data_IF_797800430612
#
_entry.id   IF_797800430612
#
_cell.length_a   1.000
_cell.length_b   1.000
_cell.length_c   1.000
_cell.angle_alpha   90.00
_cell.angle_beta   90.00
_cell.angle_gamma   90.00
#
_symmetry.space_group_name_H-M   'P 1'
#
loop_
_entity.id
_entity.type
_entity.pdbx_description
1 polymer ?
#
# COMPACT_ATOMS: atom_id res chain seq x y z
N UNK A 1 -4.70 -2.69 6.30
CA UNK A 1 -5.16 -3.06 4.82
C UNK A 1 -4.97 -5.06 5.37
N UNK A 2 -5.92 -5.99 4.56
CA UNK A 2 -5.54 -7.41 4.89
C UNK A 2 -4.06 -8.15 3.95
N UNK A 3 -3.30 -8.51 4.43
CA UNK A 3 -2.17 -9.18 3.73
C UNK A 3 -2.89 -10.03 2.15
N UNK A 4 -4.08 -10.22 2.10
CA UNK A 4 -4.39 -11.02 0.96
C UNK A 4 -4.80 -9.64 0.46
N UNK A 5 -5.68 -8.58 0.35
CA UNK A 5 -5.60 -7.79 -0.78
C UNK A 5 -4.72 -7.33 -1.23
N UNK A 6 -3.33 -6.53 -0.23
CA UNK A 6 -2.41 -6.01 -0.71
C UNK A 6 -1.38 -7.08 -1.53
N UNK A 7 -1.21 -8.25 -1.32
CA UNK A 7 -0.85 -9.67 -2.74
C UNK A 7 -1.61 -9.61 -3.88
N UNK A 8 -2.74 -9.83 -3.26
CA UNK A 8 -3.61 -9.61 -4.76
C UNK A 8 -3.41 -8.47 -5.35
N UNK A 9 -3.49 -7.65 -4.82
CA UNK A 9 -2.87 -5.71 -5.67
C UNK A 9 -1.94 -6.03 -6.30
N UNK A 10 -0.97 -6.75 -5.41
CA UNK A 10 0.38 -7.03 -6.25
C UNK A 10 0.47 -7.48 -7.09
N UNK A 11 0.07 -8.58 -7.20
CA UNK A 11 0.35 -10.19 -7.84
C UNK A 11 -0.97 -9.31 -9.44
N UNK A 12 -1.55 -9.26 -9.46
CA UNK A 12 -2.68 -8.50 -10.19
C UNK A 12 -1.88 -7.60 -11.04
N UNK A 13 -1.20 -6.43 -10.47
CA UNK A 13 -0.54 -5.52 -11.03
C UNK A 13 1.17 -5.72 -11.61
N UNK A 14 1.34 -7.04 -11.15
CA UNK A 14 2.81 -7.52 -12.02
C UNK A 14 1.87 -8.29 -13.22
N UNK A 15 1.07 -9.04 -13.47
CA UNK A 15 0.50 -9.63 -14.18
C UNK A 15 0.16 -8.97 -15.34
N UNK A 16 0.01 -7.40 -15.17
CA UNK A 16 -0.51 -6.38 -15.98
C UNK A 16 0.44 -5.79 -16.48
N UNK A 17 1.48 -5.92 -15.46
CA UNK A 17 2.52 -4.99 -16.29
C UNK A 17 4.05 -6.46 -17.14
N UNK A 18 3.75 -7.41 -16.74
CA UNK A 18 4.40 -8.85 -17.62
C UNK A 18 3.46 -8.80 -18.96
N UNK A 19 2.22 -8.69 -19.33
CA UNK A 19 1.34 -8.41 -20.61
C UNK A 19 1.52 -7.26 -21.58
N UNK A 20 2.47 -6.20 -20.52
CA UNK A 20 2.33 -4.80 -21.07
C UNK A 20 4.58 -4.49 -21.64
N UNK A 21 4.92 -5.16 -20.97
CA UNK A 21 6.98 -4.91 -21.00
C UNK A 21 7.14 -6.53 -21.33
N UNK A 22 8.23 -5.97 -22.88
CA UNK A 22 8.88 -7.42 -22.65
C UNK A 22 10.41 -7.90 -22.00
N UNK A 23 9.93 -8.11 -20.92
CA UNK A 23 11.31 -7.86 -19.94
C UNK A 23 11.46 -9.39 -19.15
N UNK A 24 11.52 -10.58 -19.81
CA UNK A 24 11.55 -11.94 -18.96
C UNK A 24 12.41 -12.35 -18.36
N UNK A 25 13.82 -11.89 -18.47
CA UNK A 25 14.84 -11.89 -17.33
C UNK A 25 14.59 -11.63 -15.75
N UNK A 26 14.19 -10.48 -15.96
CA UNK A 26 14.27 -9.99 -14.04
C UNK A 26 12.51 -10.15 -13.82
N UNK A 27 11.98 -11.30 -14.02
CA UNK A 27 11.14 -11.40 -13.40
C UNK A 27 11.06 -12.81 -11.52
N UNK A 28 11.66 -13.26 -11.80
CA UNK A 28 12.10 -14.16 -10.34
C UNK A 28 12.29 -13.20 -9.51
N UNK A 29 12.88 -12.24 -9.67
CA UNK A 29 13.74 -11.11 -8.69
C UNK A 29 13.04 -10.16 -8.09
N UNK A 30 12.07 -10.09 -9.70
CA UNK A 30 10.97 -8.99 -9.21
C UNK A 30 10.01 -9.60 -8.08
N UNK A 31 9.51 -10.57 -8.57
CA UNK A 31 8.83 -11.62 -7.49
C UNK A 31 9.15 -11.82 -6.66
N UNK A 32 10.25 -11.94 -5.96
CA UNK A 32 11.52 -11.89 -4.91
C UNK A 32 10.72 -10.43 -3.68
N UNK A 33 11.51 -9.39 -4.94
CA UNK A 33 11.64 -8.06 -4.04
C UNK A 33 9.48 -7.59 -4.11
N UNK A 34 8.99 -7.79 -4.16
CA UNK A 34 7.56 -7.73 -4.57
C UNK A 34 6.90 -8.58 -2.92
N UNK A 35 7.24 -9.88 -2.77
CA UNK A 35 6.42 -10.57 -1.59
C UNK A 35 7.40 -9.85 -1.08
N UNK A 36 8.73 -9.61 -0.46
CA UNK A 36 9.10 -8.84 0.78
C UNK A 36 8.77 -7.65 0.84
N UNK A 37 8.43 -7.02 -0.20
CA UNK A 37 7.86 -5.44 -0.43
C UNK A 37 6.67 -5.49 0.50
N UNK A 38 5.53 -6.33 0.34
CA UNK A 38 4.30 -6.72 0.62
C UNK A 38 3.87 -7.01 1.96
N UNK A 39 5.11 -7.55 2.18
CA UNK A 39 5.73 -8.28 3.70
C UNK A 39 5.91 -6.90 4.73
N UNK A 40 6.27 -5.89 4.40
CA UNK A 40 6.85 -4.56 4.18
C UNK A 40 5.88 -3.97 4.90
N UNK A 41 4.91 -3.49 4.01
CA UNK A 41 3.55 -2.83 3.70
C UNK A 41 2.67 -3.33 4.80
N UNK A 42 2.19 -4.76 4.95
CA UNK A 42 1.92 -5.43 5.70
C UNK A 42 2.34 -4.77 7.48
N UNK A 43 3.52 -5.06 7.57
CA UNK A 43 4.16 -4.61 8.43
C UNK A 43 3.73 -3.18 8.93
N UNK A 44 3.71 -2.05 8.35
CA UNK A 44 3.42 -0.82 8.33
C UNK A 44 1.57 -0.55 8.85
N UNK A 45 1.05 -1.34 7.85
CA UNK A 45 -0.39 -1.31 8.20
C UNK A 45 -0.92 -1.43 9.40
N UNK A 46 0.18 -2.66 10.33
CA UNK A 46 -0.53 -3.83 11.52
C UNK A 46 -0.24 -2.97 12.24
N UNK A 47 1.16 -2.08 12.36
CA UNK A 47 1.40 -0.42 13.14
C UNK A 47 0.33 0.54 13.98
N UNK A 48 -0.29 0.59 11.98
CA UNK A 48 -1.31 2.20 12.13
C UNK A 48 -2.08 1.23 12.93
N UNK A 49 -2.91 -0.03 12.55
CA UNK A 49 -4.12 -0.51 13.53
C UNK A 49 -3.80 -0.72 14.88
N UNK A 50 -2.47 -1.10 15.21
CA UNK A 50 -2.37 -1.39 16.85
C UNK A 50 -2.25 -0.08 17.45
N UNK A 51 -1.60 1.07 17.03
CA UNK A 51 -1.52 2.33 17.52
C UNK A 51 -2.97 2.53 16.86
N UNK A 52 -4.21 2.59 16.31
CA UNK A 52 -5.68 3.12 16.44
C UNK A 52 -6.19 2.05 17.69
N UNK A 53 -6.01 0.94 18.16
CA UNK A 53 -6.44 0.47 18.88
C UNK A 53 -5.99 0.72 20.37
N UNK A 54 -5.03 1.42 20.80
CA UNK A 54 -3.97 1.82 21.93
C UNK A 54 -4.94 3.46 22.77
N UNK A 55 -6.04 3.99 21.74
CA UNK A 55 -7.06 4.86 22.40
C UNK A 55 -5.78 5.87 21.92
N UNK A 56 -6.78 6.84 22.51
CA UNK A 56 -6.17 8.48 22.51
C UNK A 56 -6.40 9.15 23.45
N UNK A 57 -5.30 9.34 24.16
CA UNK A 57 -4.49 10.16 25.23
C UNK A 57 -3.71 11.41 24.52
N UNK A 58 -3.23 10.93 23.42
CA UNK A 58 -2.11 11.98 22.79
C UNK A 58 -2.85 12.38 20.92
N UNK A 59 -2.51 13.55 20.98
CA UNK A 59 -2.73 13.99 19.65
C UNK A 59 -2.56 13.64 18.56
N UNK A 60 -3.57 13.21 17.82
CA UNK A 60 -3.87 12.21 16.77
C UNK A 60 -2.96 12.47 15.51
N UNK A 61 -2.17 13.37 15.37
CA UNK A 61 -0.93 14.15 14.67
C UNK A 61 0.03 14.14 15.01
N UNK A 62 0.34 13.65 16.01
CA UNK A 62 1.41 13.69 16.63
C UNK A 62 1.97 11.83 16.63
N UNK A 63 0.73 11.05 16.60
CA UNK A 63 0.36 9.51 16.49
C UNK A 63 1.02 9.34 14.96
N UNK A 64 0.35 10.32 13.94
CA UNK A 64 0.53 9.93 12.53
C UNK A 64 2.15 10.44 12.38
N UNK A 65 2.52 11.51 12.91
CA UNK A 65 4.30 11.62 12.71
C UNK A 65 5.07 10.55 12.86
N UNK A 66 4.69 9.90 14.17
CA UNK A 66 5.63 9.09 14.81
C UNK A 66 5.51 7.72 14.16
N UNK A 67 4.44 7.34 13.67
CA UNK A 67 3.79 6.22 12.43
C UNK A 67 4.32 6.16 11.03
N UNK A 68 4.70 7.61 10.53
CA UNK A 68 5.34 8.10 9.40
C UNK A 68 7.04 7.77 9.87
N UNK A 69 7.50 8.08 10.89
CA UNK A 69 9.09 7.91 11.73
C UNK A 69 8.83 6.42 11.24
N UNK A 70 8.36 5.62 11.94
CA UNK A 70 8.63 4.16 12.12
C UNK A 70 8.43 3.55 10.58
N UNK A 71 7.37 4.16 9.71
CA UNK A 71 7.45 3.44 8.57
C UNK A 71 8.86 4.00 7.64
N UNK A 72 9.58 4.74 7.79
CA UNK A 72 10.96 5.25 7.15
C UNK A 72 11.56 4.16 7.93
N UNK A 73 11.86 3.95 9.06
CA UNK A 73 12.50 2.59 9.45
C UNK A 73 12.31 1.63 9.17
N UNK A 74 11.27 1.14 8.72
CA UNK A 74 11.09 -0.32 8.05
C UNK A 74 11.28 -0.18 6.60
N UNK A 75 11.03 1.14 5.98
CA UNK A 75 11.89 0.79 4.78
C UNK A 75 13.32 0.97 4.32
N UNK A 76 14.17 1.79 6.08
CA UNK A 76 15.77 1.12 6.03
C UNK A 76 15.97 -0.48 6.04
N UNK A 77 15.33 -0.64 6.76
CA UNK A 77 15.68 -2.11 7.00
C UNK A 77 15.15 -2.89 5.97
N UNK A 78 14.36 -2.84 4.74
CA UNK A 78 13.91 -3.19 4.15
C UNK A 78 14.72 -3.46 2.66
N UNK A 79 15.02 -1.82 3.07
CA UNK A 79 16.58 -1.34 1.71
C UNK A 79 17.80 -2.61 2.04
N UNK A 80 18.26 -2.57 3.67
CA UNK A 80 19.24 -3.42 3.78
C UNK A 80 19.05 -4.85 3.63
N UNK A 81 17.88 -5.42 3.69
CA UNK A 81 18.19 -6.82 3.28
C UNK A 81 17.82 -6.82 1.97
N UNK A 82 17.48 -6.20 1.01
CA UNK A 82 17.19 -6.31 -0.81
C UNK A 82 18.51 -6.18 -0.82
N UNK A 83 19.76 -5.60 -0.14
CA UNK A 83 20.96 -4.80 -0.97
C UNK A 83 21.44 -5.73 -1.83
N UNK A 84 21.03 -7.25 -2.02
CA UNK A 84 21.31 -7.88 -3.03
C UNK A 84 21.18 -7.32 -4.73
N UNK A 85 20.18 -7.14 -4.80
CA UNK A 85 19.70 -6.64 -5.53
C UNK A 85 20.42 -5.28 -6.69
N UNK A 86 20.55 -5.36 -7.46
CA UNK A 86 21.75 -4.55 -8.57
C UNK A 86 21.22 -3.33 -8.68
N UNK A 87 19.76 -2.98 -8.09
CA UNK A 87 19.96 -1.18 -8.74
C UNK A 87 19.76 -0.82 -7.17
N UNK A 88 20.60 0.32 -7.17
CA UNK A 88 20.42 1.67 -6.12
C UNK A 88 18.89 2.40 -6.08
N UNK A 89 18.31 2.24 -4.76
CA UNK A 89 16.83 2.64 -4.73
C UNK A 89 17.21 4.29 -3.71
N UNK A 90 17.26 5.12 -4.33
CA UNK A 90 17.60 5.83 -3.18
C UNK A 90 15.75 6.42 -2.94
N UNK A 91 15.18 6.34 -1.87
CA UNK A 91 13.86 6.43 -1.29
C UNK A 91 13.47 8.28 -1.81
N UNK A 92 12.54 8.77 -2.20
CA UNK A 92 12.70 10.23 -2.29
C UNK A 92 11.36 10.34 -1.39
N UNK A 93 11.88 10.41 0.34
CA UNK A 93 11.08 10.98 1.19
C UNK A 93 9.97 12.23 1.32
N UNK A 94 10.57 13.27 0.48
CA UNK A 94 10.50 14.32 0.50
C UNK A 94 8.89 14.04 -0.47
N UNK A 95 8.84 13.72 -1.51
CA UNK A 95 7.78 13.28 -2.47
C UNK A 95 6.72 12.43 -1.98
N UNK A 96 7.13 11.11 -1.40
CA UNK A 96 6.26 10.27 -0.65
C UNK A 96 5.66 10.42 0.46
N UNK A 97 5.99 11.45 1.03
CA UNK A 97 5.55 11.81 2.81
C UNK A 97 4.45 12.26 2.96
N UNK A 98 3.95 13.23 1.74
CA UNK A 98 2.75 13.72 1.87
C UNK A 98 1.22 12.58 1.56
N UNK A 99 1.97 12.04 0.72
CA UNK A 99 1.00 11.11 0.14
C UNK A 99 0.65 9.83 1.37
N UNK A 100 1.98 9.57 1.74
CA UNK A 100 2.06 8.70 2.80
C UNK A 100 1.27 8.95 3.96
N UNK A 101 1.08 10.20 4.29
CA UNK A 101 0.72 10.39 5.50
C UNK A 101 -0.69 10.43 5.28
N UNK A 102 -1.56 10.85 4.14
CA UNK A 102 -2.91 10.59 3.88
C UNK A 102 -3.29 9.02 3.92
N UNK A 103 -2.47 8.45 3.48
CA UNK A 103 -2.99 6.81 3.43
C UNK A 103 -2.81 6.52 4.86
N UNK A 104 -1.92 6.85 5.62
CA UNK A 104 -1.77 6.56 7.21
C UNK A 104 -3.08 6.95 7.65
N UNK A 105 -3.21 8.35 7.76
CA UNK A 105 -4.59 8.66 8.17
C UNK A 105 -5.90 8.40 7.87
N UNK A 106 -5.98 7.87 6.47
CA UNK A 106 -7.29 7.33 6.35
C UNK A 106 -7.66 6.17 6.60
N UNK A 107 -6.05 5.19 6.89
CA UNK A 107 -6.04 3.78 7.17
C UNK A 107 -6.35 3.57 8.70
N UNK A 108 -5.76 4.73 9.76
CA UNK A 108 -5.81 5.18 11.11
C UNK A 108 -7.19 5.30 11.18
N UNK A 109 -8.20 6.11 10.84
CA UNK A 109 -9.43 6.27 10.91
C UNK A 109 -10.39 5.80 10.24
N UNK A 110 -10.01 4.76 9.60
CA UNK A 110 -10.76 3.38 9.40
C UNK A 110 -10.84 2.82 9.92
N UNK A 111 -9.42 2.26 10.81
CA UNK A 111 -9.24 1.35 11.97
C UNK A 111 -9.84 1.42 13.25
N UNK A 112 -9.91 3.13 13.88
CA UNK A 112 -10.35 3.44 15.02
C UNK A 112 -12.16 3.10 14.55
N UNK A 113 -12.51 3.82 13.61
CA UNK A 113 -14.37 3.64 13.32
C UNK A 113 -14.49 1.75 13.65
N UNK A 114 -13.41 1.01 12.77
CA UNK A 114 -14.12 -0.53 13.30
C UNK A 114 -14.16 -1.13 14.43
N UNK A 115 -12.72 -0.53 15.22
CA UNK A 115 -12.69 -0.92 16.67
C UNK A 115 -13.92 -0.38 17.74
N UNK A 116 -14.19 0.75 16.62
CA UNK A 116 -15.36 1.40 17.62
C UNK A 116 -16.60 0.59 17.88
N UNK A 117 -16.64 0.39 16.53
CA UNK A 117 -17.73 -0.42 16.25
C UNK A 117 -18.28 -1.97 16.50
N UNK A 118 -16.95 -2.53 16.98
CA UNK A 118 -16.31 -3.77 17.21
C UNK A 118 -17.29 -4.12 18.71
N UNK A 119 -18.20 -5.66 18.65
CA UNK A 119 -18.54 -5.92 19.90
C UNK A 119 -17.52 -6.74 20.22
N UNK A 120 -17.67 -7.38 21.39
CA UNK A 120 -16.93 -8.33 21.99
C UNK A 120 -17.66 -9.67 21.37
N UNK A 121 -16.34 -10.62 20.98
CA UNK A 121 -16.67 -12.15 20.43
C UNK A 121 -17.62 -11.83 19.34
N UNK A 122 -17.36 -10.76 18.65
CA UNK A 122 -18.00 -10.47 16.92
C UNK A 122 -16.86 -11.02 15.50
N UNK A 123 -17.17 -11.18 14.78
CA UNK A 123 -16.51 -11.50 13.41
C UNK A 123 -15.65 -9.96 13.33
N UNK A 124 -14.75 -9.87 12.57
CA UNK A 124 -14.16 -9.47 12.00
C UNK A 124 -15.23 -8.83 10.64
N UNK A 125 -15.76 -9.61 9.99
CA UNK A 125 -16.63 -8.95 8.78
C UNK A 125 -18.11 -8.27 9.43
N UNK A 126 -18.44 -8.53 10.70
CA UNK A 126 -19.39 -7.59 11.08
C UNK A 126 -19.21 -6.20 11.44
N UNK A 127 -17.70 -5.80 12.60
CA UNK A 127 -17.87 -4.89 12.54
C UNK A 127 -16.72 -3.97 11.56
N UNK A 128 -16.77 -4.86 9.94
CA UNK A 128 -16.45 -4.23 9.30
C UNK A 128 -17.76 -3.48 8.40
N UNK A 129 -19.13 -4.05 8.82
CA UNK A 129 -20.72 -4.13 8.27
C UNK A 129 -21.28 -2.98 9.59
N UNK A 130 -20.93 -2.91 10.55
CA UNK A 130 -21.53 -2.06 11.68
C UNK A 130 -20.38 -0.71 11.64
N UNK A 131 -19.29 -0.39 11.20
CA UNK A 131 -18.52 0.72 11.07
C UNK A 131 -18.54 1.11 9.64
N UNK A 132 -18.97 0.45 8.56
CA UNK A 132 -19.22 1.31 7.04
C UNK A 132 -20.52 0.45 6.06
N UNK A 133 -20.69 1.45 5.36
CA UNK A 133 -21.54 1.21 4.38
C UNK A 133 -21.01 0.38 3.21
N UNK A 134 -21.87 -0.69 2.56
CA UNK A 134 -20.91 -1.01 1.25
C UNK A 134 -20.45 -0.01 0.23
N UNK A 135 -21.12 1.15 -0.02
CA UNK A 135 -20.27 1.88 -1.18
C UNK A 135 -19.59 2.55 -0.54
N UNK A 136 -19.45 2.77 1.03
CA UNK A 136 -18.16 3.51 1.84
C UNK A 136 -16.78 3.08 1.94
N UNK A 137 -17.04 1.91 2.38
CA UNK A 137 -16.29 0.52 2.58
C UNK A 137 -15.44 0.74 1.08
N UNK A 138 -16.39 0.50 -0.14
CA UNK A 138 -15.48 -0.20 -1.19
C UNK A 138 -14.90 1.38 -1.95
N UNK A 139 -15.33 2.87 -1.64
CA UNK A 139 -14.71 3.87 -2.10
C UNK A 139 -13.89 3.95 -1.17
N UNK A 140 -13.53 3.70 0.07
CA UNK A 140 -12.60 3.63 1.32
C UNK A 140 -11.15 3.07 0.56
N UNK A 141 -11.83 1.16 0.62
CA UNK A 141 -10.41 0.74 -0.03
C UNK A 141 -9.90 1.25 -1.25
N UNK A 142 -10.28 1.58 -2.45
CA UNK A 142 -10.31 1.85 -3.79
C UNK A 142 -9.41 3.86 -3.77
N UNK A 143 -9.68 4.30 -1.93
CA UNK A 143 -8.96 5.39 -2.18
C UNK A 143 -7.44 5.43 -1.51
N UNK A 144 -7.48 3.88 -0.24
CA UNK A 144 -6.53 3.49 0.12
C UNK A 144 -5.10 2.72 -1.17
N UNK A 145 -5.74 1.92 -1.78
CA UNK A 145 -4.94 1.18 -2.89
C UNK A 145 -4.54 2.06 -3.69
N UNK A 146 -5.36 3.49 -4.39
CA UNK A 146 -5.10 4.36 -5.00
C UNK A 146 -3.77 4.98 -4.72
N UNK A 147 -3.82 5.63 -3.10
CA UNK A 147 -2.61 6.32 -2.65
C UNK A 147 -1.82 5.57 -2.19
N UNK A 148 -1.48 4.08 -2.52
CA UNK A 148 -0.62 3.44 -2.04
C UNK A 148 -0.08 2.79 -3.47
N UNK A 149 -0.31 3.20 -5.06
CA UNK A 149 -0.38 3.13 -6.17
C UNK A 149 0.83 4.54 -6.82
N UNK A 150 0.15 5.42 -6.27
CA UNK A 150 0.82 6.82 -6.34
C UNK A 150 2.42 6.65 -5.01
N UNK A 151 2.23 6.22 -3.85
CA UNK A 151 3.33 5.75 -3.25
C UNK A 151 4.50 5.27 -4.24
N UNK A 152 3.52 4.31 -5.09
CA UNK A 152 5.07 3.02 -5.70
C UNK A 152 5.59 3.67 -6.71
N UNK A 153 4.70 4.88 -7.25
CA UNK A 153 5.12 5.45 -8.68
C UNK A 153 6.44 6.72 -7.80
N UNK A 154 5.72 7.33 -6.58
CA UNK A 154 7.04 8.22 -6.43
C UNK A 154 8.24 7.32 -6.37
N UNK A 155 7.78 6.43 -5.57
CA UNK A 155 9.46 5.32 -5.10
C UNK A 155 10.08 5.41 -6.32
N UNK A 156 9.33 5.11 -7.51
CA UNK A 156 10.16 4.43 -8.64
C UNK A 156 10.52 5.60 -9.42
N UNK A 157 10.67 6.68 -9.01
CA UNK A 157 11.40 8.08 -9.47
C UNK A 157 12.73 7.83 -8.90
N UNK A 158 12.68 7.54 -7.76
CA UNK A 158 14.24 6.92 -6.82
C UNK A 158 14.87 6.23 -7.79
N UNK A 159 14.39 5.23 -8.28
CA UNK A 159 15.38 4.34 -9.05
C UNK A 159 16.43 4.78 -10.11
N UNK A 160 17.30 4.71 -9.71
CA UNK A 160 18.46 4.98 -10.30
C UNK A 160 18.91 4.24 -12.02
N UNK A 161 18.37 4.55 -13.24
CA UNK A 161 18.17 4.00 -14.29
C UNK A 161 19.06 4.41 -15.16
N UNK A 162 20.38 3.67 -16.04
CA UNK A 162 21.15 4.42 -17.15
C UNK A 162 20.16 5.71 -18.02
N UNK A 163 20.64 6.72 -18.30
CA UNK A 163 20.18 8.00 -19.02
C UNK A 163 19.20 7.66 -20.41
N UNK A 164 19.81 6.36 -20.93
CA UNK A 164 18.93 6.50 -22.06
C UNK A 164 18.00 5.52 -21.76
N UNK A 165 17.51 4.87 -20.63
CA UNK A 165 15.79 4.39 -20.51
C UNK A 165 15.04 5.44 -19.78
N UNK A 166 15.43 6.71 -19.51
CA UNK A 166 14.65 7.29 -19.13
C UNK A 166 13.36 7.91 -19.50
N UNK A 167 12.85 7.78 -21.20
CA UNK A 167 11.88 8.23 -21.14
C UNK A 167 11.05 6.84 -21.60
N UNK A 168 11.62 5.57 -21.93
CA UNK A 168 10.95 4.55 -21.65
C UNK A 168 10.44 4.46 -20.24
N UNK A 169 10.92 4.76 -19.16
CA UNK A 169 10.82 4.65 -17.67
C UNK A 169 9.55 5.74 -17.48
N UNK A 170 9.13 7.13 -18.05
CA UNK A 170 8.31 7.56 -18.11
C UNK A 170 7.13 7.39 -18.56
N UNK A 171 7.24 6.64 -19.64
CA UNK A 171 5.77 6.06 -20.80
C UNK A 171 5.25 4.70 -19.62
N UNK A 172 6.24 4.01 -19.59
CA UNK A 172 5.92 2.87 -18.63
C UNK A 172 5.26 3.51 -17.27
N UNK A 173 5.68 4.39 -16.95
CA UNK A 173 5.01 5.03 -14.94
C UNK A 173 3.56 5.16 -15.78
N UNK A 174 3.60 6.21 -16.54
CA UNK A 174 2.19 6.42 -16.66
C UNK A 174 1.23 5.66 -16.70
N UNK A 175 1.37 4.57 -17.57
CA UNK A 175 0.79 3.76 -17.82
C UNK A 175 0.77 2.85 -16.78
N UNK A 176 1.17 2.41 -15.43
CA UNK A 176 1.93 2.03 -14.91
C UNK A 176 0.58 2.45 -13.88
N UNK A 177 0.31 3.17 -13.41
CA UNK A 177 -0.23 4.16 -12.86
C UNK A 177 -2.01 3.84 -13.34
N UNK A 178 -2.33 4.11 -14.43
CA UNK A 178 -3.76 3.78 -14.57
C UNK A 178 -4.23 2.18 -14.56
N UNK A 179 -3.16 1.55 -14.70
CA UNK A 179 -3.40 -0.04 -14.75
C UNK A 179 -3.03 -0.18 -12.90
N UNK A 180 -2.88 0.57 -12.01
CA UNK A 180 -2.99 0.16 -10.66
C UNK A 180 -3.99 0.67 -10.04
N UNK A 181 -4.63 1.58 -10.68
CA UNK A 181 -5.71 2.73 -10.27
C UNK A 181 -7.14 1.95 -10.53
N UNK A 182 -6.88 1.07 -12.06
CA UNK A 182 -8.44 0.28 -12.25
C UNK A 182 -7.98 -0.71 -11.96
N UNK A 183 -6.98 -1.63 -11.36
CA UNK A 183 -7.23 -2.98 -10.15
C UNK A 183 -7.53 -2.28 -9.09
N UNK A 184 -7.07 -1.17 -8.54
CA UNK A 184 -7.52 -1.04 -7.29
C UNK A 184 -8.82 -0.83 -7.05
N UNK A 185 -9.59 -0.02 -8.40
CA UNK A 185 -10.91 -0.02 -7.85
C UNK A 185 -11.65 -1.17 -7.93
N UNK A 186 -11.05 -2.46 -8.92
CA UNK A 186 -11.53 -3.56 -8.94
C UNK A 186 -11.60 -4.42 -7.64
N UNK A 187 -10.45 -4.58 -7.60
CA UNK A 187 -10.36 -5.12 -6.12
C UNK A 187 -10.48 -4.33 -5.00
N UNK A 188 -11.29 -3.25 -5.17
CA UNK A 188 -12.05 -2.77 -3.68
C UNK A 188 -13.49 -3.18 -3.86
N UNK A 189 -14.11 -3.31 -4.96
CA UNK A 189 -15.49 -3.55 -5.23
C UNK A 189 -15.48 -5.15 -4.95
N UNK A 190 -14.76 -6.18 -5.41
CA UNK A 190 -14.64 -7.41 -4.99
C UNK A 190 -14.48 -7.95 -3.46
N UNK A 191 -13.69 -6.91 -2.82
CA UNK A 191 -13.50 -6.88 -1.40
C UNK A 191 -14.59 -6.21 -0.59
N UNK A 192 -14.98 -5.26 -0.89
CA UNK A 192 -16.36 -4.76 -0.16
C UNK A 192 -17.72 -5.78 -0.23
N UNK A 193 -18.02 -6.50 -1.90
CA UNK A 193 -18.74 -7.44 -2.26
C UNK A 193 -18.36 -8.75 -1.10
N UNK A 194 -17.28 -9.28 -0.44
CA UNK A 194 -16.86 -10.18 -0.21
C UNK A 194 -17.20 -10.12 1.79
N UNK A 195 -17.59 -8.78 2.09
CA UNK A 195 -17.75 -8.49 3.65
C UNK A 195 -19.29 -8.53 3.21
N UNK A 196 -20.26 -8.28 2.25
CA UNK A 196 -21.42 -7.80 2.29
C UNK A 196 -22.51 -9.83 2.01
N UNK A 197 -21.81 -10.27 1.55
CA UNK A 197 -22.02 -11.99 1.51
C UNK A 197 -21.97 -12.65 2.41
#
# INVERSE_FOLDING_TARGET
>A
MNRRLLGEFSRRTVDALRSALPLPGALPHLEHFLAANVAKEVRKDTLIIRRAAEGQEDDGRQILLELLQSAKEIDRDFLRQTMRFPIRIDIPYQEIDPVRMRRMERLFGAAQRVLAAWPQGERPRQALRAAFARGELERLLAEILGLYAQETLALSRGVRLPALLRPVRELAMRRLVGIMESIARRLAADAARTVYV
#
